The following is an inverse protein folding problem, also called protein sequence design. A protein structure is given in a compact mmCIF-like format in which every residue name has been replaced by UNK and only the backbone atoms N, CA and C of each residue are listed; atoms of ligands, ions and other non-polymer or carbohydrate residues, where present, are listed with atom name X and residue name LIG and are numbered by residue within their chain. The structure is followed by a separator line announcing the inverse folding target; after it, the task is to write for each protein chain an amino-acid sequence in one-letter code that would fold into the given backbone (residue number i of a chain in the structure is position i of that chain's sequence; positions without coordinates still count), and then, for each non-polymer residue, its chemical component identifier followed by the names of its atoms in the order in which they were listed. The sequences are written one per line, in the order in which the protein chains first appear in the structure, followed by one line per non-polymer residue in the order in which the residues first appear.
data_IF_135040447186
#
_entry.id   IF_135040447186
#
_cell.length_a   1.000
_cell.length_b   1.000
_cell.length_c   1.000
_cell.angle_alpha   90.00
_cell.angle_beta   90.00
_cell.angle_gamma   90.00
#
_symmetry.space_group_name_H-M   'P 1'
#
loop_
_entity.id
_entity.type
_entity.pdbx_description
1 polymer ?
#
# COMPACT_ATOMS: atom_id res chain seq x y z
N UNK A 1 -5.85 1.07 30.71
CA UNK A 1 -4.51 0.85 29.84
C UNK A 1 -3.22 1.75 30.19
N UNK A 2 -1.92 1.54 30.36
CA UNK A 2 -1.15 2.73 31.23
C UNK A 2 -0.53 2.94 29.27
N UNK A 3 -0.12 4.56 29.24
CA UNK A 3 0.73 4.24 28.14
C UNK A 3 1.50 3.62 27.71
N UNK A 4 2.71 3.45 28.96
CA UNK A 4 3.39 2.14 28.51
C UNK A 4 3.03 0.57 27.69
N UNK A 5 2.15 0.56 28.58
CA UNK A 5 1.41 -0.96 27.61
C UNK A 5 1.10 -0.59 26.27
N UNK A 6 0.80 0.73 26.05
CA UNK A 6 -0.13 1.21 24.76
C UNK A 6 1.23 1.54 23.62
N UNK A 7 2.45 2.17 24.61
CA UNK A 7 3.93 1.86 23.62
C UNK A 7 4.63 0.33 23.32
N UNK A 8 4.42 -0.23 24.56
CA UNK A 8 4.70 -1.59 23.35
C UNK A 8 4.33 -2.27 23.22
N UNK A 9 2.91 -2.29 23.32
CA UNK A 9 1.90 -2.99 22.31
C UNK A 9 1.81 -2.41 20.88
N UNK A 10 2.07 -1.67 20.41
CA UNK A 10 2.38 -1.00 19.18
C UNK A 10 3.62 -0.93 18.78
N UNK A 11 4.87 -1.48 19.80
CA UNK A 11 6.13 -1.08 19.12
C UNK A 11 6.66 0.04 18.86
N UNK A 12 6.13 0.96 19.96
CA UNK A 12 5.63 2.46 19.13
C UNK A 12 7.67 3.28 18.85
N UNK A 13 8.11 2.99 20.03
CA UNK A 13 9.43 3.33 20.33
C UNK A 13 10.47 2.99 19.20
N UNK A 14 10.17 1.31 19.49
CA UNK A 14 11.16 1.04 17.95
C UNK A 14 11.04 1.73 16.61
N UNK A 15 9.07 1.71 16.07
CA UNK A 15 8.97 1.89 15.06
C UNK A 15 9.78 3.20 14.74
N UNK A 16 9.38 4.48 15.76
CA UNK A 16 10.18 5.91 15.96
C UNK A 16 11.80 5.66 15.80
N UNK A 17 12.87 4.94 16.42
CA UNK A 17 13.55 4.85 16.76
C UNK A 17 14.42 4.19 15.31
N UNK A 18 13.67 3.52 14.65
CA UNK A 18 14.12 2.87 13.50
C UNK A 18 13.79 4.11 12.28
N UNK A 19 12.97 4.65 12.43
CA UNK A 19 12.73 6.01 10.87
C UNK A 19 13.87 6.82 11.69
N UNK A 20 14.09 7.67 12.64
CA UNK A 20 14.79 8.49 12.93
C UNK A 20 16.53 8.18 12.61
N UNK A 21 16.92 6.61 12.56
CA UNK A 21 17.78 6.14 12.45
C UNK A 21 18.26 5.80 10.81
N UNK A 22 17.08 5.83 10.08
CA UNK A 22 17.41 5.90 8.91
C UNK A 22 17.09 7.36 8.18
N UNK A 23 16.69 8.15 8.84
CA UNK A 23 16.45 9.51 7.94
C UNK A 23 18.18 10.15 8.77
N UNK A 24 19.07 9.72 9.87
CA UNK A 24 20.62 10.05 9.98
C UNK A 24 21.34 9.56 8.92
N UNK A 25 20.92 8.08 8.62
CA UNK A 25 21.93 7.09 7.49
C UNK A 25 21.67 7.90 6.09
N UNK A 26 20.42 8.36 5.71
CA UNK A 26 20.75 8.98 4.78
C UNK A 26 20.80 10.69 4.73
N UNK A 27 21.35 10.91 5.68
CA UNK A 27 21.32 12.31 5.73
C UNK A 27 20.39 13.13 5.10
N UNK A 28 19.58 12.88 5.05
CA UNK A 28 18.05 13.85 4.54
C UNK A 28 18.45 15.48 4.96
N UNK A 29 18.14 16.01 3.80
CA UNK A 29 17.99 17.85 4.75
C UNK A 29 16.80 18.35 4.93
N UNK A 30 15.87 16.77 4.70
CA UNK A 30 14.42 17.53 5.58
C UNK A 30 14.30 16.18 6.31
N UNK A 31 14.76 16.09 7.47
CA UNK A 31 14.79 14.69 8.33
C UNK A 31 13.10 14.58 8.78
N UNK A 32 12.22 15.12 9.08
CA UNK A 32 11.19 15.69 9.19
C UNK A 32 10.12 14.63 8.02
N UNK A 33 10.40 15.48 6.60
CA UNK A 33 9.91 14.69 5.94
C UNK A 33 10.16 13.12 5.52
N UNK A 34 11.17 13.10 5.74
CA UNK A 34 12.07 11.97 5.64
C UNK A 34 11.09 11.12 6.37
N UNK A 35 11.07 11.04 7.81
CA UNK A 35 10.75 10.40 9.07
C UNK A 35 8.95 10.10 8.13
N UNK A 36 8.69 11.33 8.11
CA UNK A 36 7.11 10.93 7.85
C UNK A 36 6.43 10.22 6.89
N UNK A 37 7.42 10.31 5.42
CA UNK A 37 7.06 9.26 4.79
C UNK A 37 7.86 7.53 4.90
N UNK A 38 8.87 7.74 5.76
CA UNK A 38 9.20 6.13 6.11
C UNK A 38 7.96 5.57 7.00
N UNK A 39 7.39 6.18 8.07
CA UNK A 39 6.44 6.21 9.06
C UNK A 39 5.19 5.41 7.86
N UNK A 40 5.19 6.21 6.83
CA UNK A 40 4.09 5.92 5.56
C UNK A 40 4.58 5.01 5.03
N UNK A 41 5.16 4.53 5.00
CA UNK A 41 5.60 3.02 4.14
C UNK A 41 5.62 1.99 4.96
N UNK A 42 5.92 1.91 6.15
CA UNK A 42 6.02 1.11 7.10
C UNK A 42 4.23 0.58 7.56
N UNK A 43 3.51 1.77 7.45
CA UNK A 43 2.20 0.74 7.68
C UNK A 43 1.79 -0.43 6.91
N UNK A 44 1.31 -1.26 7.45
CA UNK A 44 0.84 -2.57 6.85
C UNK A 44 -0.32 -1.90 5.39
N UNK A 45 -0.10 -2.76 4.13
CA UNK A 45 -1.13 -2.53 3.53
C UNK A 45 -2.26 -3.18 3.43
N UNK A 46 -3.51 -2.31 4.07
CA UNK A 46 -4.52 -3.05 4.02
C UNK A 46 -5.70 -3.07 3.42
N UNK A 47 -6.78 -4.17 2.91
CA UNK A 47 -7.42 -3.63 1.66
C UNK A 47 -8.73 -3.10 2.21
N UNK A 48 -9.08 -2.38 1.91
CA UNK A 48 -10.50 -1.42 2.05
C UNK A 48 -11.94 -1.82 1.74
N UNK A 49 -12.07 -1.96 0.67
CA UNK A 49 -12.34 -2.08 -0.58
C UNK A 49 -12.00 -2.81 -2.05
N UNK A 50 -12.73 -3.65 -2.27
CA UNK A 50 -12.92 -4.01 -4.08
C UNK A 50 -13.81 -3.78 -4.60
N UNK A 51 -13.67 -3.46 -5.85
CA UNK A 51 -14.66 -2.91 -6.60
C UNK A 51 -14.63 -3.28 -8.03
N UNK A 52 -14.97 -4.90 -8.52
CA UNK A 52 -14.91 -4.73 -9.61
C UNK A 52 -15.85 -4.38 -10.52
N UNK A 53 -15.65 -4.13 -11.90
CA UNK A 53 -16.48 -4.05 -13.37
C UNK A 53 -15.76 -4.62 -14.33
N UNK A 54 -17.02 -4.99 -15.55
CA UNK A 54 -16.88 -5.35 -16.94
C UNK A 54 -16.56 -3.97 -17.75
N UNK A 55 -15.07 -3.89 -18.70
CA UNK A 55 -15.08 -3.47 -19.80
C UNK A 55 -14.85 -3.76 -21.15
N UNK A 56 -14.63 -3.11 -22.07
CA UNK A 56 -14.29 -4.27 -22.71
C UNK A 56 -12.48 -4.12 -23.31
N UNK A 57 -11.96 -5.29 -23.52
CA UNK A 57 -10.78 -4.86 -24.01
C UNK A 57 -10.18 -4.48 -25.46
N UNK A 58 -9.09 -4.77 -25.80
CA UNK A 58 -8.51 -3.74 -27.32
C UNK A 58 -9.46 -4.67 -28.72
N UNK A 59 -10.19 -5.79 -28.37
CA UNK A 59 -10.93 -6.56 -29.45
C UNK A 59 -12.26 -6.16 -29.26
N UNK A 60 -12.74 -5.48 -28.60
CA UNK A 60 -14.43 -5.31 -27.96
C UNK A 60 -15.31 -7.01 -27.08
N UNK A 61 -14.03 -7.61 -26.83
CA UNK A 61 -14.19 -8.52 -25.81
C UNK A 61 -14.46 -8.17 -24.23
N UNK A 62 -16.02 -8.05 -23.94
CA UNK A 62 -15.85 -8.12 -22.60
C UNK A 62 -15.02 -8.63 -21.22
N UNK A 63 -14.40 -8.09 -20.65
CA UNK A 63 -13.05 -8.73 -19.51
C UNK A 63 -13.30 -8.02 -18.36
N UNK A 64 -12.98 -8.13 -17.53
CA UNK A 64 -12.53 -7.76 -16.29
C UNK A 64 -11.62 -6.64 -15.58
N UNK A 65 -12.20 -5.36 -15.24
CA UNK A 65 -11.44 -4.44 -14.50
C UNK A 65 -11.68 -4.23 -12.68
N UNK A 66 -10.72 -4.06 -12.17
CA UNK A 66 -10.59 -3.94 -10.57
C UNK A 66 -9.93 -3.14 -10.19
N UNK A 67 -10.71 -2.20 -9.32
CA UNK A 67 -10.06 -1.12 -8.07
C UNK A 67 -10.06 -2.07 -6.90
N UNK A 68 -8.49 -1.70 -6.27
CA UNK A 68 -8.82 -2.29 -5.14
C UNK A 68 -8.27 -1.33 -4.32
N UNK A 69 -8.55 -0.75 -3.17
CA UNK A 69 -8.80 0.22 -2.14
C UNK A 69 -7.87 0.02 -0.96
N UNK A 70 -7.00 0.58 -0.49
CA UNK A 70 -6.22 0.05 0.91
C UNK A 70 -6.06 1.91 1.22
N UNK A 71 -5.23 1.99 2.42
CA UNK A 71 -4.83 3.31 3.37
C UNK A 71 -3.69 3.54 2.77
N UNK A 72 -3.25 2.98 1.49
CA UNK A 72 -1.63 3.08 1.34
C UNK A 72 -2.29 4.32 -0.30
N UNK A 73 -3.79 4.30 -0.78
CA UNK A 73 -4.29 4.49 -1.81
C UNK A 73 -5.33 3.11 -3.13
N UNK A 74 -5.39 3.89 -4.21
CA UNK A 74 -6.60 3.30 -4.87
C UNK A 74 -5.55 2.56 -5.94
N UNK A 75 -5.53 1.25 -6.41
CA UNK A 75 -4.54 0.33 -7.79
C UNK A 75 -5.80 0.24 -8.65
N UNK A 76 -5.24 0.23 -9.99
CA UNK A 76 -6.52 -0.47 -11.12
C UNK A 76 -5.87 -1.66 -11.73
N UNK A 77 -6.18 -2.72 -12.02
CA UNK A 77 -5.81 -3.85 -13.09
C UNK A 77 -6.83 -3.90 -13.78
N UNK A 78 -6.41 -4.40 -14.85
CA UNK A 78 -7.41 -4.73 -16.01
C UNK A 78 -6.84 -6.62 -16.25
N UNK A 79 -7.43 -7.52 -16.29
CA UNK A 79 -7.32 -9.03 -16.64
C UNK A 79 -7.41 -9.03 -18.50
N UNK A 80 -6.26 -9.61 -19.09
CA UNK A 80 -6.55 -10.02 -20.45
C UNK A 80 -7.69 -10.76 -20.91
N UNK A 81 -8.32 -10.17 -21.86
CA UNK A 81 -9.18 -11.58 -22.47
C UNK A 81 -8.32 -12.77 -23.17
N UNK A 82 -8.88 -14.26 -22.79
CA UNK A 82 -8.03 -15.30 -23.44
C UNK A 82 -8.90 -15.43 -24.79
N UNK A 83 -7.68 -15.85 -25.73
CA UNK A 83 -8.71 -16.75 -27.19
C UNK A 83 -7.87 -18.04 -26.69
N UNK A 84 -9.04 -18.69 -26.82
CA UNK A 84 -9.32 -20.05 -26.14
C UNK A 84 -9.36 -20.68 -27.90
N UNK A 85 -8.34 -21.20 -28.76
CA UNK A 85 -9.07 -22.22 -29.81
C UNK A 85 -7.74 -23.58 -28.93
N UNK A 86 -8.45 -24.23 -27.94
CA UNK A 86 -7.64 -25.25 -27.23
C UNK A 86 -8.89 -26.13 -27.25
N UNK A 87 -9.57 -26.88 -28.25
CA UNK A 87 -9.80 -27.71 -28.29
C UNK A 87 -8.86 -28.78 -28.38
#
# INVERSE_FOLDING_TARGET
MSVQEYLEKHMLSRKIEDAVNAAVRAKSADPVLFISNHMRKSVPSVITKIKARQILDSRGIPTVEVDLYTNKGMFRASSPSGYTTGM
#
